data_IF_005461804910
#
_entry.id   IF_005461804910
#
_cell.length_a   1.000
_cell.length_b   1.000
_cell.length_c   1.000
_cell.angle_alpha   90.00
_cell.angle_beta   90.00
_cell.angle_gamma   90.00
#
_symmetry.space_group_name_H-M   'P 1'
#
loop_
_entity.id
_entity.type
_entity.pdbx_description
1 polymer ?
#
# COMPACT_ATOMS: atom_id res chain seq x y z
N UNK A 1 6.02 13.72 14.87
CA UNK A 1 5.40 12.36 15.39
C UNK A 1 5.31 11.90 17.07
N UNK A 2 6.66 12.50 17.53
CA UNK A 2 7.18 12.06 18.92
C UNK A 2 6.19 12.90 20.04
N UNK A 3 5.39 14.18 19.63
CA UNK A 3 4.46 14.52 20.52
C UNK A 3 3.21 12.98 20.25
N UNK A 4 3.04 12.63 19.28
CA UNK A 4 1.80 12.07 18.84
C UNK A 4 2.33 10.52 19.75
N UNK A 5 3.11 10.11 19.79
CA UNK A 5 3.98 9.05 20.74
C UNK A 5 3.46 9.34 21.99
N UNK A 6 3.82 10.51 22.64
CA UNK A 6 3.75 10.29 23.90
C UNK A 6 2.14 11.06 24.12
N UNK A 7 1.42 11.96 23.58
CA UNK A 7 -0.13 11.97 23.71
C UNK A 7 -0.74 10.88 23.76
N UNK A 8 -0.45 10.16 22.77
CA UNK A 8 -1.47 8.73 22.68
C UNK A 8 -0.66 7.29 23.25
N UNK A 9 0.32 7.64 23.61
CA UNK A 9 0.67 6.75 24.40
C UNK A 9 1.07 5.17 23.09
N UNK A 10 1.63 6.00 22.12
CA UNK A 10 1.71 4.67 20.98
C UNK A 10 3.08 3.67 21.43
N UNK A 11 2.30 2.38 21.69
CA UNK A 11 3.44 1.36 21.53
C UNK A 11 4.22 0.91 20.48
N UNK A 12 3.68 1.00 19.32
CA UNK A 12 4.36 0.14 18.15
C UNK A 12 4.22 1.61 16.74
N UNK A 13 5.30 2.17 16.11
CA UNK A 13 5.03 2.97 15.08
C UNK A 13 6.06 2.00 13.64
N UNK A 14 5.05 1.42 12.64
CA UNK A 14 5.19 0.64 11.48
C UNK A 14 5.83 1.59 10.68
N UNK A 15 6.62 1.59 9.81
CA UNK A 15 7.06 1.82 8.83
C UNK A 15 6.89 0.99 7.61
N UNK A 16 6.28 2.07 6.80
CA UNK A 16 5.16 1.36 5.43
C UNK A 16 5.72 2.03 4.00
N UNK A 17 6.77 2.77 3.91
CA UNK A 17 7.02 3.13 2.90
C UNK A 17 8.74 2.57 2.14
N UNK A 18 9.13 2.47 0.69
CA UNK A 18 9.83 0.84 0.10
C UNK A 18 10.56 2.12 -0.79
N UNK A 19 10.47 3.77 -0.51
CA UNK A 19 11.46 4.90 -1.63
C UNK A 19 12.18 5.46 -0.93
N UNK A 20 12.47 4.85 0.23
CA UNK A 20 13.11 5.74 1.22
C UNK A 20 14.40 5.00 1.80
N UNK A 21 15.57 5.87 1.49
CA UNK A 21 17.02 6.18 2.17
C UNK A 21 17.29 5.03 3.41
N UNK A 22 18.00 3.74 3.45
CA UNK A 22 18.51 3.82 4.58
C UNK A 22 18.86 4.33 5.79
N UNK A 23 19.21 5.79 5.69
CA UNK A 23 19.33 6.78 6.98
C UNK A 23 18.22 7.60 7.26
N UNK A 24 17.29 7.52 5.92
CA UNK A 24 16.44 8.54 6.91
C UNK A 24 15.36 7.29 7.32
N UNK A 25 15.41 6.10 6.94
CA UNK A 25 14.76 4.76 7.87
C UNK A 25 14.94 4.84 8.99
N UNK A 26 15.96 4.94 9.63
CA UNK A 26 17.11 4.61 10.90
C UNK A 26 16.85 5.89 11.38
N UNK A 27 16.77 7.08 10.74
CA UNK A 27 16.67 8.57 11.59
C UNK A 27 15.11 8.64 12.44
N UNK A 28 14.28 8.03 11.73
CA UNK A 28 12.60 7.87 12.35
C UNK A 28 12.66 6.75 13.46
N UNK A 29 13.52 5.77 13.02
CA UNK A 29 13.49 4.59 13.86
C UNK A 29 14.39 4.97 15.38
N UNK A 30 15.35 5.82 15.08
CA UNK A 30 15.88 6.52 16.75
C UNK A 30 14.81 7.31 17.48
N UNK A 31 14.44 7.98 16.74
CA UNK A 31 13.36 9.38 16.90
C UNK A 31 11.81 8.30 17.95
N UNK A 32 11.90 7.81 17.31
CA UNK A 32 10.35 6.83 17.61
C UNK A 32 10.91 5.86 19.29
N UNK A 33 11.93 5.31 18.65
CA UNK A 33 12.52 4.57 20.24
C UNK A 33 12.82 5.54 21.48
N UNK A 34 13.63 6.96 21.33
CA UNK A 34 13.19 8.03 22.15
C UNK A 34 12.46 8.69 22.84
N UNK A 35 11.12 8.55 21.76
CA UNK A 35 9.84 9.17 22.36
C UNK A 35 9.33 7.77 23.21
N UNK A 36 9.83 6.85 23.29
CA UNK A 36 9.07 5.58 24.24
C UNK A 36 8.07 4.09 23.02
N UNK A 37 8.27 4.34 22.23
CA UNK A 37 7.58 3.29 21.48
C UNK A 37 8.12 2.18 20.38
N UNK A 38 8.03 1.50 20.72
CA UNK A 38 8.52 0.82 19.25
C UNK A 38 8.67 0.86 17.75
N UNK A 39 9.47 0.80 17.05
CA UNK A 39 9.92 0.66 15.53
C UNK A 39 9.96 -0.08 14.68
N UNK A 40 9.22 -0.58 14.18
CA UNK A 40 8.81 -2.01 13.47
C UNK A 40 9.16 -1.65 11.76
N UNK A 41 10.26 -2.80 11.58
CA UNK A 41 10.02 -3.27 9.37
C UNK A 41 9.60 -4.28 9.40
N UNK A 42 8.05 -4.53 8.81
CA UNK A 42 7.52 -5.76 8.38
C UNK A 42 8.26 -6.63 7.29
N UNK A 43 8.58 -7.51 7.51
CA UNK A 43 8.60 -8.61 6.22
C UNK A 43 7.79 -8.25 4.90
N UNK A 44 8.00 -8.55 3.57
CA UNK A 44 7.05 -8.91 2.26
C UNK A 44 6.34 -10.13 3.05
N UNK A 45 6.86 -10.98 3.48
CA UNK A 45 5.86 -12.47 3.96
C UNK A 45 4.85 -12.03 4.53
N UNK A 46 4.87 -10.89 5.67
CA UNK A 46 3.66 -10.73 6.81
C UNK A 46 2.90 -9.33 6.39
N UNK A 47 3.26 -9.14 4.79
CA UNK A 47 2.80 -7.78 4.33
C UNK A 47 2.00 -8.02 2.59
N UNK A 48 2.27 -9.31 2.30
CA UNK A 48 1.91 -10.01 0.91
C UNK A 48 0.65 -11.19 1.36
N UNK A 49 -0.45 -11.06 0.06
CA UNK A 49 -1.65 -11.53 0.08
C UNK A 49 -0.88 -13.05 -0.38
N UNK A 50 -1.75 -14.10 0.15
CA UNK A 50 -1.52 -15.13 -0.85
C UNK A 50 -2.56 -15.75 -1.56
N UNK A 51 -1.94 -15.74 -2.80
CA UNK A 51 -2.86 -16.01 -4.13
C UNK A 51 -3.23 -17.08 -4.46
N UNK A 52 -4.90 -17.90 -4.86
CA UNK A 52 -5.17 -18.68 -5.53
C UNK A 52 -5.32 -18.27 -7.29
N UNK A 53 -5.10 -17.17 -7.25
CA UNK A 53 -5.28 -16.80 -8.76
C UNK A 53 -4.02 -16.47 -9.89
N UNK A 54 -3.75 -16.20 -10.64
CA UNK A 54 -2.43 -15.93 -11.01
C UNK A 54 -2.49 -14.33 -10.90
N UNK A 55 -1.46 -13.55 -10.40
CA UNK A 55 -1.30 -12.14 -10.09
C UNK A 55 0.08 -11.72 -11.49
N UNK A 56 -0.51 -10.62 -11.66
CA UNK A 56 0.47 -9.56 -12.70
C UNK A 56 0.49 -8.37 -11.84
N UNK A 57 1.72 -7.91 -10.93
CA UNK A 57 1.30 -6.61 -10.11
C UNK A 57 2.53 -5.84 -11.17
N UNK A 58 2.43 -4.72 -10.91
CA UNK A 58 2.81 -3.33 -12.44
C UNK A 58 3.35 -2.55 -10.86
N UNK A 59 4.54 -2.41 -11.19
CA UNK A 59 5.29 -1.91 -10.38
C UNK A 59 6.20 -0.71 -10.93
N UNK A 60 6.69 0.51 -10.61
CA UNK A 60 7.27 1.45 -10.93
C UNK A 60 8.38 1.78 -9.61
N UNK A 61 9.94 2.86 -10.77
CA UNK A 61 10.66 2.77 -9.48
C UNK A 61 10.42 4.37 -8.99
N UNK A 62 9.55 4.98 -9.92
CA UNK A 62 9.30 6.35 -8.90
C UNK A 62 7.96 7.04 -9.75
N UNK A 63 7.09 7.81 -8.90
CA UNK A 63 5.68 8.45 -9.23
C UNK A 63 5.92 8.89 -10.11
N UNK A 64 4.93 8.71 -11.37
CA UNK A 64 4.73 9.48 -12.65
C UNK A 64 5.64 8.76 -13.76
N UNK A 65 6.17 7.57 -13.76
CA UNK A 65 6.63 6.51 -14.47
C UNK A 65 5.07 5.70 -15.50
N UNK A 66 4.09 6.35 -15.53
CA UNK A 66 3.11 5.82 -15.90
C UNK A 66 2.34 4.06 -15.64
N UNK A 67 2.96 3.71 -13.81
CA UNK A 67 2.25 2.91 -13.98
C UNK A 67 1.07 2.60 -13.92
N UNK A 68 -0.22 3.55 -13.89
CA UNK A 68 -1.64 3.73 -14.19
C UNK A 68 -2.01 3.35 -15.37
N UNK A 69 -1.21 3.92 -16.25
CA UNK A 69 -1.28 3.83 -18.03
C UNK A 69 -1.09 2.31 -18.10
N UNK A 70 -0.05 2.26 -17.85
CA UNK A 70 0.44 0.30 -17.70
C UNK A 70 -0.54 -0.35 -17.38
N UNK A 71 -1.14 -0.43 -16.33
CA UNK A 71 -2.01 -0.86 -15.46
C UNK A 71 -3.75 -0.93 -16.10
N UNK A 72 -3.97 -0.30 -16.87
CA UNK A 72 -5.07 -0.09 -17.97
C UNK A 72 -5.18 -0.22 -19.00
N UNK A 73 -3.53 -0.71 -19.56
CA UNK A 73 -3.87 -1.19 -20.98
C UNK A 73 -3.31 -2.70 -20.57
N UNK A 74 -2.68 -3.28 -19.69
CA UNK A 74 -2.54 -4.50 -19.18
C UNK A 74 -4.31 -4.96 -19.32
N UNK A 75 -5.13 -4.50 -17.82
CA UNK A 75 -6.23 -4.63 -17.86
C UNK A 75 -7.14 -4.61 -19.07
N UNK A 76 -7.03 -3.88 -19.78
CA UNK A 76 -7.92 -4.18 -20.99
C UNK A 76 -7.85 -4.83 -21.93
N UNK A 77 -6.08 -4.78 -22.49
CA UNK A 77 -5.52 -6.59 -22.98
C UNK A 77 -6.34 -7.71 -22.59
N UNK A 78 -6.51 -7.98 -20.93
CA UNK A 78 -6.74 -9.10 -20.48
C UNK A 78 -8.34 -9.09 -20.97
N UNK A 79 -9.10 -8.50 -20.72
CA UNK A 79 -10.54 -8.20 -20.73
C UNK A 79 -10.97 -8.70 -22.22
N UNK A 80 -10.56 -8.07 -23.18
CA UNK A 80 -10.71 -8.06 -24.27
C UNK A 80 -10.25 -9.78 -24.81
N UNK A 81 -9.43 -10.15 -24.37
CA UNK A 81 -9.08 -11.60 -24.42
C UNK A 81 -10.41 -12.91 -23.71
N UNK A 82 -10.79 -11.91 -23.22
CA UNK A 82 -12.10 -12.66 -22.70
C UNK A 82 -11.96 -13.45 -20.77
N UNK A 83 -10.70 -12.86 -20.24
CA UNK A 83 -10.33 -13.03 -19.27
C UNK A 83 -11.39 -12.51 -17.90
N UNK A 84 -11.83 -12.55 -16.97
CA UNK A 84 -12.36 -12.06 -15.53
C UNK A 84 -10.76 -11.90 -15.04
N UNK A 85 -10.48 -10.42 -15.01
CA UNK A 85 -9.38 -9.36 -14.91
C UNK A 85 -10.48 -8.34 -13.55
N UNK A 86 -9.55 -8.61 -12.19
CA UNK A 86 -10.00 -7.21 -11.10
C UNK A 86 -9.01 -7.07 -10.69
N UNK A 87 -9.21 -5.66 -10.59
CA UNK A 87 -8.13 -4.55 -10.20
C UNK A 87 -8.28 -4.81 -7.93
N UNK A 88 -6.92 -4.99 -7.73
CA UNK A 88 -6.79 -4.95 -6.04
C UNK A 88 -6.46 -3.70 -5.38
N UNK A 89 -6.15 -3.73 -4.29
CA UNK A 89 -5.68 -1.78 -3.76
C UNK A 89 -5.33 -2.44 -2.25
N UNK A 90 -4.08 -1.89 -2.12
CA UNK A 90 -3.52 -1.75 -0.77
C UNK A 90 -4.46 -0.26 0.21
N UNK A 91 -4.52 -0.64 1.31
CA UNK A 91 -5.10 0.60 2.19
C UNK A 91 -3.84 1.21 2.22
N UNK A 92 -3.19 2.66 1.12
CA UNK A 92 -2.66 3.69 1.69
C UNK A 92 -3.31 4.27 2.39
N UNK A 93 -2.93 4.80 3.48
CA UNK A 93 -3.20 6.04 4.52
C UNK A 93 -4.01 7.30 4.49
N UNK A 94 -4.13 7.44 3.35
CA UNK A 94 -4.85 8.61 2.29
C UNK A 94 -6.63 8.55 2.73
N UNK A 95 -6.90 9.48 3.75
CA UNK A 95 -8.19 9.29 3.70
C UNK A 95 -8.82 8.54 5.24
N UNK A 96 -9.86 7.98 5.16
CA UNK A 96 -10.71 7.18 6.10
C UNK A 96 -10.11 5.38 5.85
N UNK A 97 -8.70 5.57 6.74
CA UNK A 97 -8.74 4.03 7.09
C UNK A 97 -9.52 2.92 7.20
N UNK A 98 -10.72 3.57 7.87
CA UNK A 98 -11.29 2.15 8.33
C UNK A 98 -12.85 2.25 7.27
N UNK A 99 -13.11 3.15 6.75
CA UNK A 99 -13.66 2.88 4.98
C UNK A 99 -13.12 2.51 3.95
N UNK A 100 -12.02 2.41 3.81
CA UNK A 100 -11.02 1.69 2.54
C UNK A 100 -9.88 0.32 3.32
N UNK A 101 -10.43 -0.13 4.12
CA UNK A 101 -9.77 -1.48 4.81
C UNK A 101 -9.78 -2.70 4.00
N UNK A 102 -10.76 -2.72 3.05
CA UNK A 102 -10.78 -3.56 1.86
C UNK A 102 -11.65 -3.07 0.50
N UNK A 103 -11.00 -3.08 -0.51
CA UNK A 103 -11.93 -2.25 -1.43
C UNK A 103 -11.43 -3.69 -2.75
N UNK A 104 -12.38 -4.19 -3.10
CA UNK A 104 -12.84 -4.74 -4.49
C UNK A 104 -13.53 -3.66 -5.60
N UNK A 105 -13.05 -3.64 -6.70
CA UNK A 105 -13.15 -2.48 -7.53
C UNK A 105 -13.82 -3.42 -8.71
N UNK A 106 -15.11 -3.68 -8.93
CA UNK A 106 -15.97 -4.48 -9.74
C UNK A 106 -16.66 -3.82 -11.32
N UNK A 107 -16.75 -2.98 -11.25
CA UNK A 107 -16.45 -1.77 -12.31
C UNK A 107 -15.82 -0.79 -12.49
N UNK A 108 -15.01 0.19 -13.38
CA UNK A 108 -14.35 0.79 -13.66
C UNK A 108 -14.58 2.03 -14.23
N UNK A 109 -15.73 2.32 -13.54
CA UNK A 109 -16.71 3.66 -13.91
C UNK A 109 -16.44 4.39 -12.49
N UNK A 110 -15.31 6.08 -12.62
CA UNK A 110 -15.68 7.38 -12.46
C UNK A 110 -14.18 7.68 -12.83
N UNK A 111 -14.12 8.92 -12.83
CA UNK A 111 -13.65 10.23 -13.39
C UNK A 111 -12.95 10.42 -12.30
N UNK A 112 -11.50 10.80 -12.05
CA UNK A 112 -10.93 10.58 -10.61
C UNK A 112 -9.65 10.04 -9.90
N UNK A 113 -8.55 9.56 -11.11
CA UNK A 113 -8.17 8.69 -10.66
C UNK A 113 -6.71 9.49 -10.24
N UNK A 114 -6.82 10.58 -9.28
CA UNK A 114 -5.71 10.64 -8.22
C UNK A 114 -5.37 9.71 -7.43
N UNK A 115 -4.00 9.20 -7.41
CA UNK A 115 -2.81 8.70 -6.66
C UNK A 115 -3.29 7.10 -6.43
N UNK A 116 -2.42 6.08 -7.21
CA UNK A 116 -1.32 5.09 -6.56
C UNK A 116 -1.72 3.90 -5.50
N UNK A 117 -1.51 3.04 -6.02
CA UNK A 117 -0.80 1.50 -5.72
C UNK A 117 -1.84 0.54 -4.63
N UNK A 118 -0.99 -0.78 -4.53
CA UNK A 118 -2.32 -1.79 -4.53
C UNK A 118 -1.68 -2.94 -3.47
N UNK A 119 -2.30 -3.50 -2.26
CA UNK A 119 -2.33 -4.82 -1.33
C UNK A 119 -3.32 -4.91 -0.49
N UNK A 120 -4.41 -5.23 -0.29
CA UNK A 120 -5.40 -5.34 0.67
C UNK A 120 -5.27 -6.19 2.02
N UNK A 121 -5.00 -6.72 2.95
CA UNK A 121 -5.51 -7.43 4.12
C UNK A 121 -6.90 -7.78 4.30
N UNK A 122 -6.96 -8.99 4.79
CA UNK A 122 -8.37 -9.44 5.45
C UNK A 122 -8.04 -10.95 5.68
N UNK A 123 -7.38 -10.83 7.15
CA UNK A 123 -7.69 -12.27 8.19
C UNK A 123 -8.19 -12.15 9.17
N UNK A 124 -9.33 -12.92 9.29
CA UNK A 124 -10.35 -13.03 10.37
C UNK A 124 -9.37 -12.92 12.02
#
# INVERSE_FOLDING_TARGET
MEELIKTYKVDEVVFAYSDVSHEEVMHKASRVLASGGDYRLISGRNTMIKANKPIISICAVRTGCGKSQVSRAVYRYLKNRGYKVVAIREPMPYGNLIEQNVMRFETYEFEGLIFHQVCLYHQL
#
